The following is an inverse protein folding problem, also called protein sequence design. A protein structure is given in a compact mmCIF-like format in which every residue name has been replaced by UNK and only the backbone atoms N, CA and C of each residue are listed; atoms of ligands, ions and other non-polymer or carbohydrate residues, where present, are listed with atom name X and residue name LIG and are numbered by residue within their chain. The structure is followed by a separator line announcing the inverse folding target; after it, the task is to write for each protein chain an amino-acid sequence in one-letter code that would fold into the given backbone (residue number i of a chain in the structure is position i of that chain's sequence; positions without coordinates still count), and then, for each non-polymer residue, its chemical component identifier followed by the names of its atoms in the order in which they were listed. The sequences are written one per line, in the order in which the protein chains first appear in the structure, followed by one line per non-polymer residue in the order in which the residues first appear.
data_IF_872900055164
#
_entry.id   IF_872900055164
#
_cell.length_a   1.000
_cell.length_b   1.000
_cell.length_c   1.000
_cell.angle_alpha   90.00
_cell.angle_beta   90.00
_cell.angle_gamma   90.00
#
_symmetry.space_group_name_H-M   'P 1'
#
loop_
_entity.id
_entity.type
_entity.pdbx_description
1 polymer ?
#
# COMPACT_ATOMS: atom_id res chain seq x y z
N UNK A 1 42.47 27.72 27.87
CA UNK A 1 41.11 27.49 27.21
C UNK A 1 41.34 26.84 26.14
N UNK A 2 41.96 25.36 26.44
CA UNK A 2 42.00 24.30 25.33
C UNK A 2 41.21 22.82 25.45
N UNK A 3 40.11 22.72 26.68
CA UNK A 3 39.23 21.42 26.78
C UNK A 3 37.98 21.83 25.66
N UNK A 4 37.68 23.03 24.69
CA UNK A 4 36.62 22.75 24.55
C UNK A 4 36.63 22.59 23.24
N UNK A 5 38.13 22.13 22.52
CA UNK A 5 38.42 21.72 21.24
C UNK A 5 37.88 20.08 21.25
N UNK A 6 38.18 19.60 22.26
CA UNK A 6 38.08 18.23 21.99
C UNK A 6 36.70 17.20 22.12
N UNK A 7 35.40 18.21 23.17
CA UNK A 7 34.36 17.81 23.51
C UNK A 7 33.11 18.03 22.17
N UNK A 8 33.51 19.47 21.67
CA UNK A 8 32.95 19.75 20.44
C UNK A 8 32.11 19.11 19.52
N UNK A 9 33.11 17.93 18.99
CA UNK A 9 32.83 17.14 17.67
C UNK A 9 31.94 16.15 18.42
N UNK A 10 31.28 16.00 19.46
CA UNK A 10 30.83 14.72 20.17
C UNK A 10 29.39 15.38 20.28
N UNK A 11 28.97 17.24 20.45
CA UNK A 11 28.05 17.55 20.33
C UNK A 11 27.48 17.49 18.44
N UNK A 12 28.18 17.84 17.60
CA UNK A 12 27.95 17.76 16.30
C UNK A 12 27.27 16.54 15.78
N UNK A 13 28.06 15.50 16.60
CA UNK A 13 27.99 13.97 16.12
C UNK A 13 26.23 14.00 16.59
N UNK A 14 26.33 14.44 17.92
CA UNK A 14 24.97 14.17 18.37
C UNK A 14 23.76 14.94 17.59
N UNK A 15 23.95 16.67 17.25
CA UNK A 15 22.97 17.32 16.24
C UNK A 15 23.07 16.20 15.28
N UNK A 16 23.86 15.84 14.11
CA UNK A 16 23.86 14.86 12.94
C UNK A 16 22.93 13.58 13.37
N UNK A 17 23.10 12.64 14.27
CA UNK A 17 22.26 11.59 14.83
C UNK A 17 20.85 12.05 14.78
N UNK A 18 20.27 13.34 15.62
CA UNK A 18 19.37 13.36 15.69
C UNK A 18 18.36 14.25 14.07
N UNK A 19 19.28 14.96 13.85
CA UNK A 19 18.32 15.45 12.64
C UNK A 19 18.36 14.09 11.84
N UNK A 20 19.21 12.87 11.41
CA UNK A 20 19.50 12.04 10.31
C UNK A 20 17.99 10.80 11.81
N UNK A 21 17.74 11.02 12.61
CA UNK A 21 16.56 9.97 12.91
C UNK A 21 15.41 11.18 12.47
N UNK A 22 15.13 12.20 13.25
CA UNK A 22 14.03 12.87 12.80
C UNK A 22 13.46 12.72 11.31
N UNK A 23 14.95 13.25 10.29
CA UNK A 23 14.63 13.27 9.03
C UNK A 23 13.94 12.10 8.55
N UNK A 24 14.68 10.37 8.96
CA UNK A 24 14.03 9.08 8.35
C UNK A 24 12.68 8.98 9.03
N UNK A 25 12.29 9.39 10.48
CA UNK A 25 10.75 9.40 11.38
C UNK A 25 10.25 10.66 10.22
N UNK A 26 10.45 11.61 9.61
CA UNK A 26 9.23 12.12 8.62
C UNK A 26 9.12 11.89 7.41
N UNK A 27 10.21 11.19 7.06
CA UNK A 27 10.41 10.86 5.41
C UNK A 27 9.53 9.20 5.50
N UNK A 28 9.19 8.44 6.64
CA UNK A 28 8.79 7.96 6.85
C UNK A 28 7.19 7.47 7.39
N UNK A 29 6.80 8.50 7.42
CA UNK A 29 5.67 8.94 8.08
C UNK A 29 4.88 9.73 6.65
N UNK A 30 5.25 10.68 6.58
CA UNK A 30 4.59 11.23 5.33
C UNK A 30 4.78 10.91 3.67
N UNK A 31 5.89 9.88 3.37
CA UNK A 31 5.98 9.40 1.98
C UNK A 31 6.33 8.12 2.16
N UNK A 32 5.41 7.46 3.05
CA UNK A 32 4.68 6.05 3.00
C UNK A 32 3.36 6.43 1.94
N UNK A 33 4.01 5.58 0.50
CA UNK A 33 2.94 5.21 -0.35
C UNK A 33 2.30 3.76 0.37
N UNK A 34 0.96 4.13 -0.07
CA UNK A 34 0.33 2.32 -0.95
C UNK A 34 0.82 1.41 -1.62
N UNK A 35 0.69 0.16 -1.48
CA UNK A 35 1.19 -0.55 -2.49
C UNK A 35 0.84 -0.41 -3.79
N UNK A 36 1.44 -0.23 -5.01
CA UNK A 36 0.98 -0.23 -6.01
C UNK A 36 -0.38 -1.18 -6.39
N UNK A 37 -1.27 -0.65 -7.52
CA UNK A 37 -2.49 -1.87 -7.97
C UNK A 37 -1.95 -3.00 -8.63
N UNK A 38 -0.69 -3.34 -9.14
CA UNK A 38 0.01 -4.25 -10.10
C UNK A 38 0.57 -5.33 -8.75
N UNK A 39 0.81 -4.60 -7.62
CA UNK A 39 1.89 -5.29 -6.82
C UNK A 39 1.07 -6.94 -6.40
N UNK A 40 2.18 -7.75 -6.10
CA UNK A 40 1.61 -9.42 -5.82
C UNK A 40 0.64 -9.14 -4.69
N UNK A 41 1.09 -8.84 -3.83
CA UNK A 41 0.16 -8.84 -2.69
C UNK A 41 -1.23 -8.56 -2.57
N UNK A 42 -1.35 -7.19 -3.49
CA UNK A 42 -2.76 -7.07 -4.19
C UNK A 42 -3.67 -7.71 -4.70
N UNK A 43 -3.19 -8.45 -5.99
CA UNK A 43 -3.56 -9.80 -6.35
C UNK A 43 -3.97 -10.61 -5.73
N UNK A 44 -2.90 -11.27 -4.91
CA UNK A 44 -3.24 -12.62 -3.96
C UNK A 44 -4.42 -12.00 -3.06
N UNK A 45 -4.46 -11.09 -2.48
CA UNK A 45 -5.80 -10.37 -1.78
C UNK A 45 -7.39 -10.24 -2.94
N UNK A 46 -6.92 -10.00 -3.76
CA UNK A 46 -8.21 -9.52 -4.47
C UNK A 46 -8.72 -11.05 -5.20
N UNK A 47 -7.98 -11.69 -5.22
CA UNK A 47 -7.96 -12.94 -5.47
C UNK A 47 -8.91 -13.72 -4.47
N UNK A 48 -8.62 -13.63 -3.79
CA UNK A 48 -9.24 -13.97 -1.98
C UNK A 48 -10.80 -13.54 -1.49
N UNK A 49 -10.76 -12.40 -2.06
CA UNK A 49 -11.58 -11.58 -2.01
C UNK A 49 -12.72 -12.15 -3.48
N UNK A 50 -12.58 -11.87 -4.35
CA UNK A 50 -13.18 -12.33 -5.74
C UNK A 50 -13.81 -14.37 -5.50
N UNK A 51 -12.92 -14.94 -4.73
CA UNK A 51 -12.74 -16.41 -4.84
C UNK A 51 -14.09 -16.29 -3.10
N UNK A 52 -14.02 -15.71 -2.27
CA UNK A 52 -15.10 -15.77 -1.33
C UNK A 52 -16.09 -15.04 -1.70
N UNK A 53 -16.56 -14.59 -2.84
CA UNK A 53 -17.68 -13.78 -3.68
C UNK A 53 -18.29 -14.05 -5.10
N UNK A 54 -17.77 -15.71 -4.85
CA UNK A 54 -18.17 -16.28 -6.54
C UNK A 54 -19.21 -15.44 -7.46
N UNK A 55 -20.54 -15.72 -6.94
CA UNK A 55 -21.60 -14.83 -6.80
C UNK A 55 -21.34 -13.58 -8.21
N UNK A 56 -20.26 -12.69 -7.69
CA UNK A 56 -20.24 -11.44 -8.32
C UNK A 56 -19.07 -12.16 -9.80
N UNK A 57 -18.99 -13.19 -9.87
CA UNK A 57 -18.65 -13.29 -11.10
C UNK A 57 -19.39 -14.33 -11.88
N UNK A 58 -21.02 -14.62 -11.24
CA UNK A 58 -21.74 -15.58 -12.06
C UNK A 58 -20.92 -16.98 -11.95
N UNK A 59 -20.62 -17.27 -10.75
CA UNK A 59 -19.99 -18.78 -10.22
C UNK A 59 -18.72 -18.80 -11.71
N UNK A 60 -18.33 -18.12 -12.07
CA UNK A 60 -16.85 -18.37 -12.55
C UNK A 60 -15.47 -18.13 -11.87
N UNK A 61 -15.20 -18.85 -12.47
CA UNK A 61 -13.76 -19.28 -12.32
C UNK A 61 -12.89 -18.19 -12.43
N UNK A 62 -11.85 -17.39 -11.61
CA UNK A 62 -10.50 -16.77 -12.15
C UNK A 62 -9.50 -17.20 -12.88
N UNK A 63 -9.29 -17.19 -14.16
CA UNK A 63 -7.87 -17.52 -14.84
C UNK A 63 -6.60 -16.59 -14.64
N UNK A 64 -7.11 -15.66 -14.99
CA UNK A 64 -6.17 -14.11 -14.78
C UNK A 64 -6.33 -13.17 -14.63
N UNK A 65 -5.53 -12.55 -13.91
CA UNK A 65 -5.76 -10.66 -14.17
C UNK A 65 -4.79 -10.30 -15.41
N UNK A 66 -5.77 -9.20 -16.15
CA UNK A 66 -5.12 -8.62 -17.02
C UNK A 66 -4.71 -7.27 -17.09
N UNK A 67 -4.90 -6.61 -17.54
CA UNK A 67 -4.39 -5.00 -17.31
C UNK A 67 -5.08 -5.06 -15.70
N UNK A 68 -4.06 -3.89 -15.25
CA UNK A 68 -3.73 -2.91 -13.71
C UNK A 68 -4.03 -1.54 -14.30
N UNK A 69 -5.04 -0.71 -14.31
CA UNK A 69 -4.86 1.05 -13.67
C UNK A 69 -5.39 1.48 -13.00
N UNK A 70 -4.39 2.09 -12.32
CA UNK A 70 -4.54 3.43 -11.38
C UNK A 70 -5.63 4.53 -11.71
N UNK A 71 -6.55 4.81 -11.01
CA UNK A 71 -7.37 5.44 -11.56
C UNK A 71 -7.82 6.66 -10.37
N UNK A 72 -7.20 6.64 -9.23
CA UNK A 72 -6.63 7.94 -8.14
C UNK A 72 -6.07 7.51 -7.04
N UNK A 73 -5.30 8.41 -6.53
CA UNK A 73 -3.98 8.01 -5.34
C UNK A 73 -4.14 9.06 -4.26
N UNK A 74 -4.38 8.65 -3.47
CA UNK A 74 -4.35 9.59 -2.18
C UNK A 74 -3.57 9.26 -0.61
N UNK A 75 -2.90 9.51 -0.14
CA UNK A 75 -2.37 9.05 0.96
C UNK A 75 -3.09 8.19 1.82
N UNK A 76 -4.14 7.93 1.97
CA UNK A 76 -5.17 7.13 2.74
C UNK A 76 -5.49 5.73 1.19
N UNK A 77 -5.84 6.07 0.47
CA UNK A 77 -6.45 5.39 -0.93
C UNK A 77 -5.90 5.14 -1.87
N UNK A 78 -6.13 3.99 -2.38
CA UNK A 78 -5.71 4.16 -3.78
C UNK A 78 -6.60 3.29 -4.55
N UNK A 79 -7.48 4.04 -5.32
CA UNK A 79 -8.36 3.95 -6.21
C UNK A 79 -7.91 3.09 -7.73
N UNK A 80 -8.51 1.66 -7.71
CA UNK A 80 -7.65 0.71 -8.79
C UNK A 80 -8.78 0.15 -9.67
N UNK A 81 -8.06 -0.07 -11.09
CA UNK A 81 -9.05 -0.90 -11.38
C UNK A 81 -8.36 -2.16 -12.57
N UNK A 82 -8.49 -3.79 -12.84
CA UNK A 82 -8.16 -4.17 -13.10
C UNK A 82 -9.04 -5.16 -13.66
N UNK A 83 -8.55 -6.08 -15.48
CA UNK A 83 -9.43 -6.91 -15.86
C UNK A 83 -9.46 -8.16 -15.18
N UNK A 84 -10.46 -8.92 -15.07
CA UNK A 84 -10.44 -10.27 -15.03
C UNK A 84 -10.76 -11.55 -15.98
N UNK A 85 -9.88 -12.02 -16.33
CA UNK A 85 -10.70 -12.94 -17.52
C UNK A 85 -10.60 -14.20 -16.22
N UNK A 86 -12.01 -14.70 -16.86
CA UNK A 86 -12.71 -15.97 -16.28
C UNK A 86 -13.13 -16.93 -17.20
N UNK A 87 -13.22 -18.13 -16.70
CA UNK A 87 -13.83 -19.34 -17.88
C UNK A 87 -15.56 -18.72 -18.32
N UNK A 88 -16.27 -17.59 -18.40
CA UNK A 88 -17.42 -17.20 -18.93
C UNK A 88 -17.33 -15.69 -19.40
N UNK A 89 -16.03 -15.22 -19.18
CA UNK A 89 -15.83 -14.24 -19.99
C UNK A 89 -14.53 -13.12 -19.83
N UNK A 90 -14.79 -11.57 -19.76
CA UNK A 90 -13.82 -11.20 -19.17
C UNK A 90 -14.72 -9.80 -18.33
N UNK A 91 -14.29 -9.53 -16.80
CA UNK A 91 -14.90 -8.51 -15.97
C UNK A 91 -13.90 -7.57 -16.06
N UNK A 92 -14.43 -6.30 -16.02
CA UNK A 92 -13.83 -5.27 -15.11
C UNK A 92 -13.83 -5.28 -13.82
N UNK A 93 -13.02 -5.16 -12.64
CA UNK A 93 -13.13 -4.95 -11.23
C UNK A 93 -12.98 -3.16 -11.06
N UNK A 94 -13.70 -2.64 -10.39
CA UNK A 94 -13.20 -1.84 -9.58
C UNK A 94 -12.92 -2.12 -8.15
N UNK A 95 -11.79 -1.87 -7.27
CA UNK A 95 -11.77 -1.69 -6.30
C UNK A 95 -10.57 -0.87 -5.34
N UNK A 96 -10.34 -0.50 -4.19
CA UNK A 96 -9.88 0.11 -3.63
C UNK A 96 -8.73 -0.31 -2.76
N UNK A 97 -7.75 0.37 -2.13
CA UNK A 97 -6.35 0.03 -1.89
C UNK A 97 -6.64 0.90 -0.57
N UNK A 98 -6.94 0.29 0.66
CA UNK A 98 -7.41 1.75 1.78
C UNK A 98 -6.37 1.10 2.91
N UNK A 99 -5.17 2.42 3.48
CA UNK A 99 -4.65 2.54 4.46
C UNK A 99 -5.37 1.93 6.16
N UNK A 100 -4.74 0.65 6.24
CA UNK A 100 -4.92 0.23 7.62
C UNK A 100 -4.33 0.99 8.94
N UNK A 101 -3.52 1.68 8.36
CA UNK A 101 -2.48 2.32 9.25
C UNK A 101 -3.21 3.15 10.60
N UNK A 102 -4.53 3.45 10.89
CA UNK A 102 -4.97 4.49 11.24
C UNK A 102 -5.10 3.41 13.03
N UNK A 103 -4.28 2.38 13.42
CA UNK A 103 -4.30 1.80 14.75
C UNK A 103 -2.89 1.55 15.08
N UNK A 104 -2.33 1.59 13.91
CA UNK A 104 -0.37 1.31 14.60
C UNK A 104 -0.14 2.01 15.49
N UNK A 105 0.50 1.48 16.33
CA UNK A 105 1.80 1.88 17.53
C UNK A 105 2.69 2.88 16.45
N UNK A 106 3.17 3.65 17.05
CA UNK A 106 4.70 4.52 16.17
C UNK A 106 5.68 3.91 16.38
N UNK A 107 5.89 2.75 16.66
CA UNK A 107 7.17 2.17 16.16
C UNK A 107 7.04 1.58 14.54
N UNK A 108 5.99 0.60 14.99
CA UNK A 108 4.94 -0.11 14.27
C UNK A 108 4.95 0.82 12.87
N UNK A 109 4.54 1.57 12.78
CA UNK A 109 4.54 3.08 11.43
C UNK A 109 6.07 3.04 11.29
N UNK A 110 7.07 3.29 11.74
CA UNK A 110 8.29 3.49 11.54
C UNK A 110 8.82 2.43 10.67
N UNK A 111 9.00 1.28 11.34
CA UNK A 111 9.20 -0.45 10.95
C UNK A 111 8.66 -0.98 10.42
N UNK A 112 7.36 -1.52 10.09
CA UNK A 112 6.80 -2.29 9.97
C UNK A 112 6.06 -2.36 8.34
N UNK A 113 5.86 -3.23 7.25
CA UNK A 113 5.47 -2.92 6.37
C UNK A 113 3.93 -1.71 6.50
N UNK A 114 3.24 -1.05 5.68
CA UNK A 114 2.14 -0.65 5.48
C UNK A 114 0.92 -1.43 5.56
N UNK A 115 0.27 -1.85 6.54
CA UNK A 115 -1.28 -2.45 6.62
C UNK A 115 -1.56 -2.19 5.60
N UNK A 116 -2.45 -2.52 4.93
CA UNK A 116 -4.00 -2.22 3.78
C UNK A 116 -4.81 -3.35 3.64
N UNK A 117 -5.77 -2.74 3.28
CA UNK A 117 -6.94 -3.96 2.95
C UNK A 117 -7.41 -3.46 1.54
N UNK A 118 -7.77 -3.98 0.81
CA UNK A 118 -8.70 -3.92 -0.32
C UNK A 118 -10.24 -4.01 0.14
N UNK A 119 -11.25 -3.16 -0.94
CA UNK A 119 -12.72 -2.92 -0.70
C UNK A 119 -13.08 -2.96 -2.17
N UNK A 120 -13.89 -4.04 -2.20
CA UNK A 120 -14.10 -4.35 -3.92
C UNK A 120 -15.83 -3.82 -4.38
N UNK A 121 -15.72 -2.08 -4.93
CA UNK A 121 -16.62 -1.46 -5.28
C UNK A 121 -17.23 -2.00 -6.36
N UNK A 122 -17.30 -2.51 -7.54
CA UNK A 122 -17.86 -3.24 -8.46
C UNK A 122 -17.50 -4.05 -9.39
N UNK A 123 -17.77 -5.17 -10.44
CA UNK A 123 -17.76 -5.98 -11.03
C UNK A 123 -18.54 -5.94 -12.40
N UNK A 124 -18.48 -5.67 -12.98
CA UNK A 124 -18.99 -5.26 -14.90
C UNK A 124 -18.23 -6.37 -15.47
N UNK A 125 -19.06 -7.49 -16.17
CA UNK A 125 -18.90 -7.88 -17.39
C UNK A 125 -18.59 -6.63 -18.29
N UNK A 126 -17.17 -7.46 -19.39
CA UNK A 126 -17.06 -6.43 -20.51
C UNK A 126 -17.23 -7.53 -21.54
N UNK A 127 -18.35 -6.35 -22.41
CA UNK A 127 -19.09 -7.48 -23.23
C UNK A 127 -18.56 -7.56 -24.40
#
# INVERSE_FOLDING_TARGET
MTEFRNKAPWYGLLIFIVLVVVSAIVHTYYFRDLPKCRDENIQILLNNKLRNNEQLLNNSQTLAFGQFQEKSHNAVQRDCSAELLTNAGTYLILYRVINDSGEQSFFQRLFAPVDFSISLESVKAIK
#
